data_IF_443899529546
#
_entry.id   IF_443899529546
#
_cell.length_a   1.000
_cell.length_b   1.000
_cell.length_c   1.000
_cell.angle_alpha   90.00
_cell.angle_beta   90.00
_cell.angle_gamma   90.00
#
_symmetry.space_group_name_H-M   'P 1'
#
loop_
_entity.id
_entity.type
_entity.pdbx_description
1 polymer ?
#
# COMPACT_ATOMS: atom_id res chain seq x y z
N UNK A 1 -25.70 -14.05 28.83
CA UNK A 1 -24.43 -13.40 29.50
C UNK A 1 -22.88 -13.18 28.85
N UNK A 2 -22.34 -11.95 27.97
CA UNK A 2 -21.76 -11.92 27.84
C UNK A 2 -21.38 -11.20 26.70
N UNK A 3 -21.97 -9.44 26.66
CA UNK A 3 -22.36 -8.10 25.62
C UNK A 3 -20.87 -7.28 25.67
N UNK A 4 -19.95 -7.07 26.52
CA UNK A 4 -19.39 -6.34 26.87
C UNK A 4 -17.71 -6.66 26.31
N UNK A 5 -17.58 -7.67 25.41
CA UNK A 5 -16.18 -7.68 25.10
C UNK A 5 -16.12 -6.79 23.62
N UNK A 6 -17.02 -6.57 22.80
CA UNK A 6 -17.19 -6.23 21.74
C UNK A 6 -17.21 -4.99 21.50
N UNK A 7 -17.59 -4.25 22.49
CA UNK A 7 -17.68 -2.26 22.89
C UNK A 7 -16.13 -1.88 23.46
N UNK A 8 -15.03 -2.90 23.76
CA UNK A 8 -13.80 -2.56 24.38
C UNK A 8 -12.85 -1.97 23.43
N UNK A 9 -13.23 -3.34 22.20
CA UNK A 9 -11.81 -3.31 21.06
C UNK A 9 -12.32 -2.02 19.81
N UNK A 10 -13.16 -1.77 20.31
CA UNK A 10 -13.65 -0.59 18.89
C UNK A 10 -13.35 0.82 20.04
N UNK A 11 -13.31 0.17 21.48
CA UNK A 11 -12.86 1.99 22.02
C UNK A 11 -11.38 2.21 21.88
N UNK A 12 -10.43 1.09 22.07
CA UNK A 12 -8.95 0.89 21.77
C UNK A 12 -8.72 1.71 20.37
N UNK A 13 -9.46 0.52 19.38
CA UNK A 13 -9.57 0.85 17.75
C UNK A 13 -9.20 2.99 17.88
N UNK A 14 -10.24 3.40 18.64
CA UNK A 14 -10.54 4.99 18.39
C UNK A 14 -9.27 6.20 19.17
N UNK A 15 -9.08 5.26 20.25
CA UNK A 15 -7.71 5.02 20.88
C UNK A 15 -6.81 5.94 20.23
N UNK A 16 -6.50 4.34 19.78
CA UNK A 16 -4.96 4.00 18.99
C UNK A 16 -5.24 5.28 17.79
N UNK A 17 -5.94 5.25 16.89
CA UNK A 17 -6.32 6.38 15.85
C UNK A 17 -6.28 8.11 16.42
N UNK A 18 -6.64 7.94 17.85
CA UNK A 18 -6.35 9.87 18.24
C UNK A 18 -5.39 9.65 18.63
N UNK A 19 -4.32 8.85 18.66
CA UNK A 19 -3.02 8.70 19.24
C UNK A 19 -2.19 9.37 18.25
N UNK A 20 -2.31 8.62 17.44
CA UNK A 20 -1.85 8.69 15.75
C UNK A 20 -1.95 9.88 15.20
N UNK A 21 -3.10 10.42 15.27
CA UNK A 21 -3.46 12.02 14.98
C UNK A 21 -2.54 12.88 16.15
N UNK A 22 -3.28 12.64 17.31
CA UNK A 22 -2.07 13.52 17.72
C UNK A 22 -0.50 13.47 17.92
N UNK A 23 0.12 12.68 17.64
CA UNK A 23 1.28 12.85 17.64
C UNK A 23 1.72 13.44 16.28
N UNK A 24 0.87 13.28 15.01
CA UNK A 24 1.25 15.05 14.14
C UNK A 24 1.13 16.14 14.58
N UNK A 25 0.19 16.50 15.60
CA UNK A 25 0.35 18.09 15.86
C UNK A 25 1.46 18.35 16.90
N UNK A 26 2.16 17.50 17.46
CA UNK A 26 3.10 18.08 17.85
C UNK A 26 4.50 18.22 16.94
N UNK A 27 4.89 17.79 15.89
CA UNK A 27 5.46 17.53 15.17
C UNK A 27 5.81 19.08 14.57
N UNK A 28 5.08 20.42 14.70
CA UNK A 28 4.74 21.45 14.23
C UNK A 28 4.92 22.96 15.39
N UNK A 29 5.82 22.14 16.46
CA UNK A 29 5.94 23.40 17.42
C UNK A 29 7.55 23.25 18.19
N UNK A 30 8.34 23.45 17.01
CA UNK A 30 9.73 23.68 17.01
C UNK A 30 10.46 24.60 15.88
N UNK A 31 10.20 26.14 16.15
CA UNK A 31 10.45 27.05 15.84
C UNK A 31 11.76 27.09 16.52
N UNK A 32 13.01 27.58 15.57
CA UNK A 32 14.17 28.33 15.85
C UNK A 32 15.23 27.53 16.49
N UNK A 33 15.67 26.77 15.84
CA UNK A 33 17.43 26.67 15.26
C UNK A 33 17.80 26.57 13.67
N UNK A 34 18.59 27.05 13.12
CA UNK A 34 19.03 27.18 11.58
C UNK A 34 19.79 25.44 11.84
N UNK A 35 19.25 24.19 12.53
CA UNK A 35 19.71 23.25 12.03
C UNK A 35 20.20 22.90 10.61
N UNK A 36 20.97 22.70 10.10
CA UNK A 36 21.77 22.41 8.69
C UNK A 36 20.38 21.09 8.71
N UNK A 37 19.45 21.74 8.32
CA UNK A 37 18.27 20.58 7.83
C UNK A 37 18.59 19.33 6.78
N UNK A 38 18.70 18.50 7.63
CA UNK A 38 19.34 17.21 6.79
C UNK A 38 18.96 17.02 5.13
N UNK A 39 19.70 17.54 4.20
CA UNK A 39 19.22 17.58 2.62
C UNK A 39 18.22 16.50 2.52
N UNK A 40 18.70 15.57 2.78
CA UNK A 40 18.16 13.85 2.78
C UNK A 40 16.68 14.05 2.69
N UNK A 41 16.25 14.67 4.39
CA UNK A 41 15.05 14.64 4.81
C UNK A 41 13.74 15.68 3.84
N UNK A 42 14.20 16.53 3.07
CA UNK A 42 13.62 17.49 2.15
C UNK A 42 13.05 16.42 0.76
N UNK A 43 14.41 15.78 0.51
CA UNK A 43 13.88 14.86 -0.75
C UNK A 43 12.71 13.87 -0.16
N UNK A 44 12.56 13.82 1.05
CA UNK A 44 11.51 12.18 1.40
C UNK A 44 10.41 12.72 1.20
N UNK A 45 9.56 12.32 0.65
CA UNK A 45 7.97 11.77 0.94
C UNK A 45 7.49 10.87 1.28
N UNK A 46 6.39 11.21 2.27
CA UNK A 46 5.71 10.01 2.92
C UNK A 46 4.20 10.10 1.99
N UNK A 47 4.06 8.60 1.91
CA UNK A 47 2.46 8.55 1.25
C UNK A 47 2.23 7.52 1.16
N UNK A 48 1.72 7.32 -0.04
CA UNK A 48 1.17 5.97 -0.44
C UNK A 48 -0.35 5.56 -1.46
N UNK A 49 -0.33 4.13 -1.90
CA UNK A 49 -1.58 3.90 -2.71
C UNK A 49 -2.59 3.09 -2.21
N UNK A 50 -3.45 3.05 -2.76
CA UNK A 50 -4.74 2.31 -2.59
C UNK A 50 -5.01 2.04 -4.00
N UNK A 51 -5.51 0.29 -4.04
CA UNK A 51 -5.49 -0.23 -5.06
C UNK A 51 -7.32 -1.03 -4.81
N UNK A 52 -8.01 -1.16 -5.74
CA UNK A 52 -9.07 -1.45 -6.06
C UNK A 52 -9.23 -2.58 -6.62
N UNK A 53 -10.03 -3.67 -6.56
CA UNK A 53 -9.94 -4.82 -8.07
C UNK A 53 -11.24 -5.23 -7.88
N UNK A 54 -11.95 -4.93 -8.73
CA UNK A 54 -13.14 -5.93 -8.80
C UNK A 54 -13.53 -7.08 -9.91
N UNK A 55 -13.98 -7.56 -9.27
CA UNK A 55 -14.81 -9.19 -10.67
C UNK A 55 -15.80 -9.64 -10.46
N UNK A 56 -15.94 -10.72 -11.29
CA UNK A 56 -17.32 -11.79 -10.71
C UNK A 56 -16.99 -12.57 -9.46
N UNK A 57 -17.40 -11.83 -8.70
CA UNK A 57 -17.60 -12.49 -7.67
C UNK A 57 -15.97 -12.45 -6.67
N UNK A 58 -15.39 -11.48 -6.70
CA UNK A 58 -14.22 -11.64 -6.49
C UNK A 58 -13.91 -9.82 -5.62
N UNK A 59 -13.48 -9.35 -4.78
CA UNK A 59 -12.97 -8.19 -4.45
C UNK A 59 -11.27 -7.79 -3.59
N UNK A 60 -11.26 -7.21 -3.89
CA UNK A 60 -9.51 -7.03 -3.77
C UNK A 60 -9.10 -5.21 -3.14
N UNK A 61 -8.81 -5.22 -1.86
CA UNK A 61 -8.92 -4.20 -1.63
C UNK A 61 -7.27 -3.95 -0.77
N UNK A 62 -6.24 -3.39 -1.78
CA UNK A 62 -5.12 -3.18 -1.42
C UNK A 62 -4.46 -1.61 -0.74
N UNK A 63 -3.98 -1.68 0.72
CA UNK A 63 -3.28 -0.12 1.36
C UNK A 63 -1.41 -0.96 0.93
N UNK A 64 -1.44 0.51 0.92
CA UNK A 64 0.21 0.31 0.49
C UNK A 64 1.22 1.64 0.95
N UNK A 65 1.14 1.49 2.60
CA UNK A 65 1.91 2.62 3.01
C UNK A 65 3.63 2.66 2.37
N UNK A 66 4.04 3.47 2.00
CA UNK A 66 5.54 4.14 1.00
C UNK A 66 6.25 5.32 1.66
N UNK A 67 7.06 5.42 1.49
CA UNK A 67 8.12 6.08 1.41
C UNK A 67 9.09 6.30 0.40
N UNK A 68 9.12 7.78 -0.94
CA UNK A 68 10.05 7.61 -1.52
C UNK A 68 10.70 9.23 -1.26
N UNK A 69 12.02 8.71 -2.38
CA UNK A 69 13.10 9.32 -2.11
C UNK A 69 13.13 10.27 -3.45
N UNK A 70 13.20 11.61 -3.86
CA UNK A 70 12.92 12.10 -5.02
C UNK A 70 14.68 12.86 -5.33
N UNK A 71 15.34 12.34 -6.37
CA UNK A 71 16.32 12.60 -6.78
C UNK A 71 16.46 13.73 -7.28
N UNK A 72 15.45 14.04 -8.12
CA UNK A 72 14.94 14.85 -9.00
C UNK A 72 13.74 15.18 -9.68
N UNK A 73 12.99 16.45 -10.14
CA UNK A 73 11.93 16.32 -10.66
C UNK A 73 11.39 15.02 -11.49
N UNK A 74 12.55 14.46 -11.82
CA UNK A 74 11.93 12.95 -12.94
C UNK A 74 11.62 11.68 -12.08
N UNK A 75 12.42 11.60 -11.01
CA UNK A 75 13.11 10.65 -10.92
C UNK A 75 12.78 9.96 -9.12
N UNK A 76 12.32 9.44 -8.79
CA UNK A 76 11.78 8.84 -7.42
C UNK A 76 12.42 7.63 -7.11
N UNK A 77 12.38 6.70 -6.03
CA UNK A 77 12.76 5.51 -5.83
C UNK A 77 12.11 5.48 -4.23
N UNK A 78 11.19 4.16 -4.07
CA UNK A 78 10.86 4.45 -2.38
C UNK A 78 11.05 2.91 -1.75
N UNK A 79 10.22 2.89 -0.97
CA UNK A 79 9.76 1.56 -0.15
C UNK A 79 8.76 1.58 0.25
N UNK A 80 8.05 0.54 0.29
CA UNK A 80 6.48 0.73 0.42
C UNK A 80 6.18 -1.17 1.92
N UNK A 81 5.23 -0.90 2.77
CA UNK A 81 4.39 -2.08 3.45
C UNK A 81 2.84 -2.53 2.27
N UNK A 82 3.23 -3.88 2.06
CA UNK A 82 1.64 -3.53 1.68
C UNK A 82 0.90 -4.70 2.05
N UNK A 83 -0.60 -4.58 2.23
CA UNK A 83 -1.46 -5.50 2.81
C UNK A 83 -2.49 -5.25 1.99
N UNK A 84 -2.84 -6.65 1.65
CA UNK A 84 -4.20 -6.84 0.33
C UNK A 84 -5.08 -7.77 1.10
N UNK A 85 -6.44 -7.40 1.20
CA UNK A 85 -7.26 -8.52 1.71
C UNK A 85 -7.86 -8.93 0.02
N UNK A 86 -8.05 -10.17 0.05
CA UNK A 86 -8.69 -10.67 -1.17
C UNK A 86 -10.00 -11.73 -0.63
N UNK A 87 -11.12 -11.27 -1.15
CA UNK A 87 -12.03 -12.55 -0.72
C UNK A 87 -12.68 -12.66 -2.02
N UNK A 88 -12.97 -14.25 -2.28
CA UNK A 88 -13.34 -14.96 -3.43
C UNK A 88 -14.40 -14.92 -2.70
N UNK A 89 -16.13 -14.66 -3.69
CA UNK A 89 -17.23 -15.24 -2.82
C UNK A 89 -17.26 -16.36 -2.60
N UNK A 90 -17.95 -17.44 -1.63
CA UNK A 90 -18.25 -18.70 -0.85
C UNK A 90 -16.80 -19.57 -1.14
N UNK A 91 -15.95 -19.50 -0.93
CA UNK A 91 -14.42 -20.10 -1.66
C UNK A 91 -13.47 -19.76 -0.30
N UNK A 92 -12.83 -18.49 -0.28
CA UNK A 92 -11.93 -18.50 0.90
C UNK A 92 -11.59 -16.75 0.80
N UNK A 93 -11.09 -16.16 2.21
CA UNK A 93 -10.55 -14.91 2.39
C UNK A 93 -9.53 -15.33 2.57
N UNK A 94 -8.34 -14.47 1.93
CA UNK A 94 -7.03 -14.75 2.27
C UNK A 94 -6.37 -13.25 2.58
N UNK A 95 -5.56 -12.71 3.61
CA UNK A 95 -4.51 -11.79 3.89
C UNK A 95 -3.10 -11.81 3.70
N UNK A 96 -2.71 -11.03 2.73
CA UNK A 96 -1.29 -10.70 2.32
C UNK A 96 -0.66 -9.60 2.77
N UNK A 97 0.26 -9.57 3.22
CA UNK A 97 1.23 -9.06 3.50
C UNK A 97 2.30 -9.10 3.37
N UNK A 98 3.11 -8.19 2.76
CA UNK A 98 4.69 -7.59 2.41
C UNK A 98 5.54 -6.67 2.08
N UNK A 99 6.36 -6.29 1.60
CA UNK A 99 7.12 -5.12 1.11
C UNK A 99 7.14 -4.67 -0.22
N UNK A 100 7.66 -3.85 -0.69
CA UNK A 100 8.05 -3.11 -2.43
C UNK A 100 8.48 -2.61 -2.22
N UNK A 101 9.40 -2.17 -3.31
CA UNK A 101 10.43 -1.49 -3.91
C UNK A 101 9.52 -0.79 -5.48
N UNK A 102 9.72 0.63 -4.80
CA UNK A 102 9.08 1.01 -6.01
C UNK A 102 9.73 2.24 -6.81
N UNK A 103 10.17 2.28 -8.06
CA UNK A 103 10.76 3.10 -8.90
C UNK A 103 9.94 4.30 -9.44
N UNK A 104 9.91 5.63 -9.75
CA UNK A 104 8.65 6.23 -10.26
C UNK A 104 9.62 7.16 -11.81
N UNK A 105 9.05 7.30 -12.59
CA UNK A 105 9.38 8.23 -13.26
C UNK A 105 8.37 9.07 -14.05
N UNK A 106 8.92 10.77 -14.04
CA UNK A 106 7.86 11.65 -14.30
C UNK A 106 8.42 12.50 -15.54
N UNK A 107 8.02 11.85 -16.90
CA UNK A 107 8.36 12.94 -17.80
C UNK A 107 7.83 13.98 -18.13
N UNK A 108 7.05 14.09 -17.29
CA UNK A 108 6.35 15.71 -17.65
C UNK A 108 5.75 15.65 -15.93
N UNK A 109 4.87 16.82 -15.28
CA UNK A 109 4.63 16.90 -14.05
C UNK A 109 3.10 16.29 -14.16
N UNK A 110 2.45 16.10 -15.18
CA UNK A 110 1.36 15.24 -15.16
C UNK A 110 1.39 14.06 -15.07
N UNK A 111 2.52 13.21 -16.04
CA UNK A 111 2.41 12.06 -15.99
C UNK A 111 3.94 11.49 -15.43
N UNK A 112 3.26 9.99 -14.95
CA UNK A 112 3.91 9.29 -13.45
C UNK A 112 3.85 7.80 -14.21
N UNK A 113 5.05 7.19 -14.70
CA UNK A 113 5.11 5.79 -15.09
C UNK A 113 5.63 5.30 -13.29
N UNK A 114 5.82 3.87 -13.21
CA UNK A 114 5.95 3.14 -11.88
C UNK A 114 6.83 2.10 -12.61
N UNK A 115 7.56 1.40 -12.17
CA UNK A 115 7.67 0.06 -11.48
C UNK A 115 7.66 0.06 -10.08
N UNK A 116 7.24 -0.92 -9.85
CA UNK A 116 7.20 -1.84 -8.62
C UNK A 116 7.12 -3.46 -8.51
N UNK A 117 8.21 -3.46 -7.73
CA UNK A 117 8.83 -5.24 -7.27
C UNK A 117 8.06 -5.15 -5.86
N UNK A 118 7.15 -6.22 -5.36
CA UNK A 118 6.15 -6.42 -4.53
C UNK A 118 6.83 -8.09 -4.28
N UNK A 119 7.14 -7.94 -2.79
CA UNK A 119 7.35 -8.97 -1.96
C UNK A 119 6.08 -9.90 -1.16
N UNK A 120 4.79 -10.37 -1.26
CA UNK A 120 3.82 -10.49 -0.16
C UNK A 120 4.29 -12.44 0.04
N UNK A 121 3.57 -12.30 1.20
CA UNK A 121 3.33 -13.75 2.17
C UNK A 121 1.69 -13.91 1.96
N UNK A 122 1.49 -15.01 1.52
CA UNK A 122 0.28 -15.10 1.40
C UNK A 122 -0.19 -15.96 2.48
N UNK A 123 -1.26 -15.71 3.32
CA UNK A 123 -1.59 -17.26 4.46
C UNK A 123 -3.23 -16.85 3.89
N UNK A 124 -3.32 -18.24 3.65
CA UNK A 124 -4.56 -18.69 3.12
C UNK A 124 -5.28 -19.74 4.31
N UNK A 125 -6.65 -18.94 4.36
CA UNK A 125 -7.27 -19.49 5.64
C UNK A 125 -8.70 -19.84 4.51
N UNK A 126 -9.16 -21.31 4.38
CA UNK A 126 -9.87 -22.04 3.98
C UNK A 126 -11.21 -22.50 5.13
N UNK A 127 -12.28 -21.41 5.14
CA UNK A 127 -13.22 -22.23 5.84
C UNK A 127 -13.76 -23.74 5.81
N UNK A 128 -13.48 -23.98 6.57
CA UNK A 128 -13.86 -25.57 6.96
C UNK A 128 -13.61 -26.89 6.90
N UNK A 129 -11.97 -26.37 6.98
CA UNK A 129 -11.22 -27.41 7.24
C UNK A 129 -10.31 -26.98 8.15
N UNK A 130 -9.87 -27.96 9.59
CA UNK A 130 -9.04 -27.68 10.04
C UNK A 130 -7.35 -28.12 10.00
N UNK A 131 -7.15 -28.43 8.65
CA UNK A 131 -5.99 -28.86 8.14
C UNK A 131 -5.36 -28.05 6.72
N UNK A 132 -4.10 -27.47 6.89
CA UNK A 132 -3.51 -26.73 5.84
C UNK A 132 -3.44 -25.31 5.69
N UNK A 133 -3.30 -24.58 6.37
CA UNK A 133 -2.87 -23.28 5.90
C UNK A 133 -1.82 -23.18 5.32
N UNK A 134 -1.49 -23.18 3.66
CA UNK A 134 -0.19 -23.10 2.93
C UNK A 134 0.00 -21.51 3.06
N UNK A 135 1.41 -21.25 3.74
CA UNK A 135 1.84 -20.52 3.44
C UNK A 135 2.82 -20.38 2.13
N UNK A 136 2.89 -19.45 1.05
CA UNK A 136 4.26 -19.23 0.19
C UNK A 136 4.20 -17.75 0.01
N UNK A 137 5.37 -17.92 -0.80
CA UNK A 137 5.47 -16.04 -1.56
C UNK A 137 5.71 -15.93 -2.53
N UNK A 138 5.13 -14.59 -2.66
CA UNK A 138 4.25 -14.26 -4.09
C UNK A 138 5.43 -13.36 -4.20
N UNK A 139 5.80 -13.16 -6.06
CA UNK A 139 6.71 -12.10 -6.03
C UNK A 139 5.84 -11.38 -7.12
N UNK A 140 5.88 -10.21 -6.99
CA UNK A 140 4.87 -9.20 -8.03
C UNK A 140 6.07 -8.39 -8.49
N UNK A 141 5.62 -8.15 -9.83
CA UNK A 141 6.54 -6.97 -11.10
C UNK A 141 5.48 -6.09 -11.47
N UNK A 142 4.94 -5.05 -10.92
CA UNK A 142 4.24 -4.17 -11.56
C UNK A 142 4.54 -2.85 -12.68
N UNK A 143 4.54 -2.71 -13.90
CA UNK A 143 4.82 -1.58 -14.60
C UNK A 143 2.99 -0.68 -14.85
N UNK A 144 3.17 0.57 -14.19
CA UNK A 144 2.09 0.98 -14.39
C UNK A 144 2.55 2.54 -15.14
N UNK A 145 1.45 3.54 -14.75
CA UNK A 145 1.51 5.11 -15.77
C UNK A 145 -0.14 5.80 -14.93
N UNK A 146 -0.10 6.85 -14.77
CA UNK A 146 -1.18 7.48 -14.10
C UNK A 146 -1.03 8.88 -14.46
N UNK A 147 -1.90 9.15 -14.44
CA UNK A 147 -2.52 10.77 -14.42
C UNK A 147 -1.96 11.93 -12.80
N UNK A 148 -1.17 12.34 -12.95
CA UNK A 148 -0.06 13.60 -11.55
C UNK A 148 -1.24 14.87 -11.52
N UNK A 149 -1.69 15.18 -10.41
CA UNK A 149 -1.84 16.57 -10.07
C UNK A 149 -1.53 16.57 -8.65
N UNK A 150 -0.61 17.70 -8.67
CA UNK A 150 0.15 17.84 -7.62
C UNK A 150 0.77 16.96 -6.51
N UNK A 151 0.15 16.33 -5.87
CA UNK A 151 0.26 15.51 -4.47
C UNK A 151 -0.63 13.88 -5.02
N UNK A 152 -1.24 14.10 -5.78
CA UNK A 152 -2.19 12.79 -5.96
C UNK A 152 -1.72 12.59 -7.57
N UNK A 153 -1.62 10.95 -7.82
CA UNK A 153 -1.74 10.28 -9.05
C UNK A 153 -2.75 9.26 -9.01
N UNK A 154 -3.57 9.16 -10.10
CA UNK A 154 -4.81 8.28 -10.37
C UNK A 154 -4.24 7.61 -11.58
N UNK A 155 -4.14 6.06 -11.72
CA UNK A 155 -3.97 5.64 -12.76
C UNK A 155 -3.70 4.10 -12.54
N UNK A 156 -3.16 3.32 -13.70
CA UNK A 156 -3.18 1.70 -13.36
C UNK A 156 -2.13 1.33 -13.58
N UNK A 157 -1.61 -0.18 -13.06
CA UNK A 157 -0.88 -0.52 -13.20
C UNK A 157 -0.72 -2.26 -13.78
N UNK A 158 0.09 -3.05 -14.14
CA UNK A 158 -0.12 -4.36 -14.75
C UNK A 158 0.64 -5.30 -14.55
N UNK A 159 0.35 -6.06 -13.86
CA UNK A 159 1.01 -7.10 -13.64
C UNK A 159 2.30 -8.21 -14.53
N UNK A 160 3.18 -7.62 -14.39
CA UNK A 160 4.44 -8.19 -15.78
C UNK A 160 4.61 -9.97 -15.50
N UNK A 161 4.96 -10.10 -14.46
CA UNK A 161 5.34 -11.57 -14.02
C UNK A 161 3.74 -12.40 -13.90
N UNK A 162 3.23 -13.25 -15.15
CA UNK A 162 2.43 -14.15 -14.63
C UNK A 162 3.08 -15.70 -14.51
N UNK A 163 2.82 -15.34 -12.94
CA UNK A 163 3.24 -17.18 -12.76
C UNK A 163 2.48 -17.49 -12.29
N UNK A 164 2.24 -18.69 -12.34
CA UNK A 164 0.80 -20.48 -12.48
C UNK A 164 0.48 -20.14 -11.08
N UNK A 165 1.16 -19.33 -9.71
CA UNK A 165 0.30 -19.28 -8.29
C UNK A 165 -0.10 -17.47 -8.58
N UNK A 166 -0.60 -17.09 -9.75
CA UNK A 166 -0.90 -15.76 -9.50
C UNK A 166 -2.15 -15.27 -8.93
N UNK A 167 -1.67 -14.75 -7.37
CA UNK A 167 -2.82 -14.48 -6.99
C UNK A 167 -3.31 -13.21 -7.31
N UNK A 168 -3.58 -12.12 -8.18
CA UNK A 168 -4.18 -11.74 -8.26
C UNK A 168 -4.88 -11.85 -9.96
N UNK A 169 -6.48 -11.40 -9.13
CA UNK A 169 -7.53 -12.23 -9.67
C UNK A 169 -7.24 -11.44 -11.46
N UNK A 170 -7.09 -10.48 -11.56
CA UNK A 170 -6.87 -8.77 -12.78
C UNK A 170 -5.34 -8.57 -13.11
N UNK A 171 -4.67 -8.98 -14.32
CA UNK A 171 -3.36 -8.35 -14.27
C UNK A 171 -3.68 -7.02 -14.28
N UNK A 172 -4.24 -6.34 -14.59
CA UNK A 172 -4.52 -4.57 -14.34
C UNK A 172 -5.72 -4.36 -13.01
N UNK A 173 -5.12 -3.27 -12.81
CA UNK A 173 -5.31 -2.64 -12.09
C UNK A 173 -5.53 -1.62 -11.39
N UNK A 174 -6.56 -0.57 -11.24
CA UNK A 174 -6.46 0.39 -10.93
C UNK A 174 -5.64 1.06 -9.76
N UNK A 175 -5.03 2.32 -9.31
CA UNK A 175 -4.79 2.76 -8.50
C UNK A 175 -4.58 4.28 -8.03
N UNK A 176 -5.05 4.56 -6.48
CA UNK A 176 -5.00 6.14 -6.36
C UNK A 176 -3.45 6.14 -5.35
N UNK A 177 -2.29 7.10 -5.91
CA UNK A 177 -1.40 6.88 -4.83
C UNK A 177 -1.25 8.52 -4.55
N UNK A 178 -0.50 9.05 -3.09
CA UNK A 178 -0.59 10.33 -2.58
C UNK A 178 0.79 10.52 -1.67
N UNK A 179 1.46 11.66 -2.07
CA UNK A 179 2.57 12.03 -1.72
C UNK A 179 2.96 12.73 -0.85
N UNK A 180 3.55 13.37 0.04
CA UNK A 180 3.06 14.31 0.76
C UNK A 180 4.57 14.61 1.28
#
# INVERSE_FOLDING_TARGET
MTKNGFLNHSKIFLALIALFFSSCVFAQQNDMQPEMENQFWRNVQFGGGIGLGFGSGYTDISLAPSAIYNFNEYVALGVGLQYKYLKQRDFYASHLYGGSVIGLFNPIPEIQLSAELEQLRVNVNLDGSNTNSQDYWNTGLFIGAGYRSGSATIGARYNVLTDKNNIYGSAFMPFIRVYF
#
